data_IF_838914821708
#
_entry.id   IF_838914821708
#
_cell.length_a   1.000
_cell.length_b   1.000
_cell.length_c   1.000
_cell.angle_alpha   90.00
_cell.angle_beta   90.00
_cell.angle_gamma   90.00
#
_symmetry.space_group_name_H-M   'P 1'
#
loop_
_entity.id
_entity.type
_entity.pdbx_description
1 polymer ?
#
# COMPACT_ATOMS: atom_id res chain seq x y z
N UNK A 1 6.85 2.68 20.07
CA UNK A 1 8.05 3.26 20.01
C UNK A 1 8.33 3.26 18.82
N UNK A 2 8.94 1.68 18.05
CA UNK A 2 9.54 1.81 16.63
C UNK A 2 8.83 1.79 15.58
N UNK A 3 7.38 1.46 15.92
CA UNK A 3 6.54 1.85 14.86
C UNK A 3 6.30 3.35 14.79
N UNK A 4 6.57 4.67 15.92
CA UNK A 4 7.07 5.76 15.44
C UNK A 4 8.21 6.50 14.48
N UNK A 5 9.14 5.78 14.36
CA UNK A 5 10.05 6.12 13.48
C UNK A 5 10.01 5.46 12.12
N UNK A 6 9.36 4.63 11.95
CA UNK A 6 8.75 4.26 10.88
C UNK A 6 7.93 5.41 9.79
N UNK A 7 6.91 5.51 11.11
CA UNK A 7 6.11 6.71 10.65
C UNK A 7 7.03 8.20 10.11
N UNK A 8 7.53 8.43 10.95
CA UNK A 8 8.46 9.95 11.01
C UNK A 8 9.19 9.86 9.82
N UNK A 9 9.68 8.48 8.77
CA UNK A 9 10.19 8.31 7.38
C UNK A 9 9.36 7.99 6.72
N UNK A 10 8.08 7.82 6.95
CA UNK A 10 7.00 7.52 5.40
C UNK A 10 6.95 8.63 4.54
N UNK A 11 7.03 8.03 3.41
CA UNK A 11 6.47 9.15 2.03
C UNK A 11 5.13 9.54 2.86
N UNK A 12 4.25 9.03 3.49
CA UNK A 12 3.07 9.74 3.45
C UNK A 12 2.66 11.04 4.53
N UNK A 13 4.49 11.14 5.12
CA UNK A 13 4.29 12.59 6.32
C UNK A 13 4.94 13.47 4.94
N UNK A 14 5.17 13.43 4.14
CA UNK A 14 5.88 14.50 3.45
C UNK A 14 4.64 14.98 2.40
N UNK A 15 3.63 13.84 2.39
CA UNK A 15 2.10 14.28 1.66
C UNK A 15 1.06 14.34 2.74
N UNK A 16 0.97 14.31 3.87
CA UNK A 16 0.48 15.17 4.85
C UNK A 16 0.59 16.24 5.33
N UNK A 17 1.97 16.90 5.23
CA UNK A 17 2.08 18.28 5.56
C UNK A 17 1.91 18.90 4.41
N UNK A 18 1.87 18.47 2.88
CA UNK A 18 1.65 19.02 1.43
C UNK A 18 0.34 19.22 1.49
N UNK A 19 -0.58 18.43 2.61
CA UNK A 19 -1.72 18.69 1.77
C UNK A 19 -2.41 19.38 3.27
N UNK A 20 -2.05 19.79 4.40
CA UNK A 20 -2.31 20.03 5.36
C UNK A 20 -3.28 19.31 6.33
N UNK A 21 -2.50 17.67 6.63
CA UNK A 21 -2.81 16.48 7.55
C UNK A 21 -3.32 15.36 7.25
N UNK A 22 -3.58 15.50 5.55
CA UNK A 22 -3.37 14.24 4.73
C UNK A 22 -4.96 14.13 3.74
N UNK A 23 -4.36 13.20 3.15
CA UNK A 23 -6.07 12.75 2.43
C UNK A 23 -7.38 12.50 3.18
N UNK A 24 -7.61 12.26 4.16
CA UNK A 24 -8.77 11.84 4.41
C UNK A 24 -9.80 11.12 3.97
N UNK A 25 -10.70 9.89 4.93
CA UNK A 25 -11.90 9.22 4.58
C UNK A 25 -12.33 9.59 3.28
N UNK A 26 -12.98 9.21 2.56
CA UNK A 26 -13.79 9.31 1.24
C UNK A 26 -13.05 10.17 0.35
N UNK A 27 -11.78 10.69 0.46
CA UNK A 27 -11.23 11.39 -1.06
C UNK A 27 -10.25 10.38 -1.48
N UNK A 28 -10.21 10.55 -3.13
CA UNK A 28 -9.02 10.58 -3.79
C UNK A 28 -7.98 11.33 -3.79
N UNK A 29 -6.81 10.45 -4.08
CA UNK A 29 -5.44 11.24 -4.45
C UNK A 29 -4.60 10.84 -5.57
N UNK A 30 -4.57 11.64 -6.08
CA UNK A 30 -3.81 11.24 -7.71
C UNK A 30 -2.15 11.41 -7.75
N UNK A 31 -1.64 10.16 -7.97
CA UNK A 31 0.13 10.64 -8.07
C UNK A 31 0.53 10.59 -9.54
N UNK A 32 0.94 11.50 -9.98
CA UNK A 32 1.20 11.75 -11.52
C UNK A 32 2.88 11.87 -11.27
N UNK A 33 3.52 11.17 -12.29
CA UNK A 33 5.17 11.42 -12.46
C UNK A 33 5.65 10.65 -14.36
N UNK A 34 6.68 10.87 -14.64
CA UNK A 34 7.03 10.47 -15.76
C UNK A 34 7.35 8.68 -15.31
N UNK A 35 7.62 7.70 -16.27
CA UNK A 35 7.83 6.53 -16.01
C UNK A 35 9.00 6.54 -15.98
N UNK A 36 9.40 5.47 -14.29
CA UNK A 36 10.73 5.37 -13.46
C UNK A 36 11.04 6.43 -12.63
N UNK A 37 10.21 7.14 -12.59
CA UNK A 37 10.39 8.06 -10.67
C UNK A 37 9.79 7.67 -9.72
N UNK A 38 9.50 6.20 -9.40
CA UNK A 38 9.24 5.73 -8.22
C UNK A 38 7.72 5.82 -7.82
N UNK A 39 6.73 6.16 -9.04
CA UNK A 39 5.13 5.85 -8.17
C UNK A 39 5.70 5.19 -7.53
N UNK A 40 5.06 3.56 -7.65
CA UNK A 40 5.55 2.05 -7.11
C UNK A 40 5.85 1.94 -6.20
N UNK A 41 6.99 2.75 -5.93
CA UNK A 41 7.60 2.02 -4.49
C UNK A 41 7.20 3.76 -3.28
N UNK A 42 6.53 5.07 -4.00
CA UNK A 42 5.74 5.46 -3.20
C UNK A 42 4.93 5.34 -2.80
N UNK A 43 3.90 4.74 -3.75
CA UNK A 43 2.59 4.18 -3.44
C UNK A 43 2.84 2.64 -2.42
N UNK A 44 3.50 1.81 -2.40
CA UNK A 44 4.06 0.96 -1.49
C UNK A 44 4.57 1.44 -0.16
N UNK A 45 5.30 2.87 -0.21
CA UNK A 45 5.80 3.13 0.95
C UNK A 45 4.18 3.54 1.76
N UNK A 46 3.25 3.93 1.18
CA UNK A 46 2.15 4.81 1.92
C UNK A 46 1.39 3.31 2.14
N UNK A 47 1.41 2.57 1.67
CA UNK A 47 0.70 1.34 2.12
C UNK A 47 1.30 0.67 3.81
N UNK A 48 2.78 0.29 3.32
CA UNK A 48 3.35 0.10 4.47
C UNK A 48 2.93 0.33 5.70
N UNK A 49 3.21 1.90 5.74
CA UNK A 49 2.66 3.01 6.71
C UNK A 49 1.11 2.76 7.45
N UNK A 50 0.60 2.27 6.38
CA UNK A 50 -0.98 1.49 6.73
C UNK A 50 -1.05 0.46 7.76
N UNK A 51 -0.38 -0.54 6.98
CA UNK A 51 -0.44 -1.67 7.07
C UNK A 51 0.35 -2.40 8.70
N UNK A 52 1.52 -1.73 8.99
CA UNK A 52 2.10 -1.38 10.12
C UNK A 52 1.27 -0.72 11.37
N UNK A 53 0.52 0.13 10.81
CA UNK A 53 -0.29 0.39 12.22
C UNK A 53 -2.15 -0.10 11.85
N UNK A 54 -1.82 -1.55 11.23
CA UNK A 54 -3.18 -2.48 11.55
C UNK A 54 -4.10 -1.94 10.81
N UNK A 55 -3.90 -1.42 9.72
CA UNK A 55 -5.07 -0.73 8.71
C UNK A 55 -4.95 -1.74 7.61
N UNK A 56 -5.79 -2.22 6.85
CA UNK A 56 -6.11 -3.15 5.58
C UNK A 56 -5.92 -1.91 4.21
N UNK A 57 -5.09 -3.22 3.64
CA UNK A 57 -5.01 -2.06 2.35
C UNK A 57 -5.06 -2.94 0.81
N UNK A 58 -6.12 -2.63 0.32
CA UNK A 58 -6.46 -3.52 -0.61
C UNK A 58 -5.38 -2.97 -2.18
N UNK A 59 -4.00 -3.46 -2.99
CA UNK A 59 -3.49 -2.70 -4.25
C UNK A 59 -4.12 -3.77 -5.35
N UNK A 60 -4.76 -3.09 -5.99
CA UNK A 60 -4.56 -3.24 -7.56
C UNK A 60 -3.67 -2.90 -8.51
N UNK A 61 -3.00 -3.20 -8.94
CA UNK A 61 -1.79 -3.18 -9.96
C UNK A 61 -1.95 -3.74 -11.16
N UNK A 62 -1.95 -3.06 -12.30
CA UNK A 62 -1.88 -2.65 -14.02
C UNK A 62 -0.95 -3.19 -14.29
N UNK A 63 -0.48 -4.54 -15.38
CA UNK A 63 -0.04 -4.70 -15.85
C UNK A 63 1.05 -4.64 -15.49
N UNK A 64 1.10 -5.53 -13.73
CA UNK A 64 2.35 -6.47 -13.11
C UNK A 64 1.27 -7.23 -12.43
N UNK A 65 2.54 -8.45 -12.36
CA UNK A 65 2.29 -9.85 -11.58
C UNK A 65 1.84 -9.43 -10.18
N UNK A 66 1.06 -10.54 -9.46
CA UNK A 66 0.98 -10.45 -8.26
C UNK A 66 2.46 -10.70 -7.03
N UNK A 67 3.46 -11.52 -7.92
CA UNK A 67 4.94 -11.72 -7.27
C UNK A 67 6.12 -10.22 -7.30
N UNK A 68 5.68 -9.90 -8.74
CA UNK A 68 6.46 -8.50 -8.43
C UNK A 68 5.69 -7.16 -7.76
N UNK A 69 4.42 -7.02 -7.44
CA UNK A 69 4.30 -6.48 -6.18
C UNK A 69 4.71 -6.71 -5.01
N UNK A 70 4.89 -8.10 -4.99
CA UNK A 70 5.20 -8.44 -3.88
C UNK A 70 6.67 -8.45 -3.25
N UNK A 71 7.58 -8.54 -4.85
CA UNK A 71 8.54 -8.15 -3.99
C UNK A 71 9.35 -6.75 -4.28
N UNK A 72 8.54 -5.44 -4.95
CA UNK A 72 8.32 -4.52 -3.83
C UNK A 72 8.15 -4.05 -3.05
N UNK A 73 7.34 -4.57 -2.44
CA UNK A 73 7.07 -4.93 -1.03
C UNK A 73 7.62 -5.23 0.25
N UNK A 74 8.62 -6.22 -0.43
CA UNK A 74 9.26 -6.82 0.76
C UNK A 74 10.96 -6.15 0.42
N UNK A 75 11.17 -5.54 -0.79
CA UNK A 75 12.68 -4.46 -0.94
C UNK A 75 12.44 -3.09 0.03
N UNK A 76 10.96 -2.58 -0.13
CA UNK A 76 10.76 -1.15 0.54
C UNK A 76 11.16 -1.92 2.02
N UNK A 77 9.96 -2.70 2.23
CA UNK A 77 9.94 -3.31 3.48
C UNK A 77 11.72 -3.55 4.55
N UNK A 78 12.20 -4.33 3.51
CA UNK A 78 13.54 -4.56 3.97
C UNK A 78 14.52 -2.94 4.48
N UNK A 79 14.39 -2.60 3.13
CA UNK A 79 15.05 -1.53 3.53
C UNK A 79 15.32 -0.34 5.23
N UNK A 80 13.51 -0.31 5.03
CA UNK A 80 12.59 0.51 5.82
C UNK A 80 13.37 -0.17 6.88
N UNK A 81 13.04 -1.32 7.25
CA UNK A 81 13.46 -2.04 8.60
C UNK A 81 14.56 -1.69 9.15
N UNK A 82 15.99 -1.98 7.94
CA UNK A 82 17.31 -1.69 8.48
C UNK A 82 17.34 0.04 8.68
N UNK A 83 17.03 0.73 8.06
CA UNK A 83 17.46 2.46 7.89
C UNK A 83 16.41 2.83 9.45
N UNK A 84 15.29 1.80 9.80
CA UNK A 84 14.98 3.07 11.00
C UNK A 84 15.15 1.51 12.12
N UNK A 85 16.30 0.44 12.12
CA UNK A 85 16.54 -0.39 12.67
C UNK A 85 15.43 -1.00 13.90
N UNK A 86 14.38 -1.40 13.21
CA UNK A 86 12.92 -2.23 13.15
C UNK A 86 13.59 -3.59 14.27
N UNK A 87 13.13 -3.21 15.50
CA UNK A 87 13.17 -4.26 17.01
C UNK A 87 12.74 -5.60 16.38
N UNK A 88 11.21 -5.64 16.20
CA UNK A 88 10.47 -7.20 15.48
C UNK A 88 10.11 -6.98 14.03
N UNK A 89 11.04 -6.82 13.39
CA UNK A 89 10.85 -7.21 11.73
C UNK A 89 9.84 -8.54 11.45
N UNK A 90 10.15 -9.20 11.92
CA UNK A 90 9.21 -10.83 11.61
C UNK A 90 7.61 -10.54 11.88
N UNK A 91 7.54 -9.86 13.34
CA UNK A 91 5.70 -9.20 13.20
C UNK A 91 5.66 -7.89 12.73
N UNK A 92 5.91 -7.32 12.30
CA UNK A 92 5.63 -6.00 11.14
C UNK A 92 5.74 -6.61 9.78
N UNK A 93 6.54 -7.67 9.52
CA UNK A 93 6.23 -8.50 7.97
C UNK A 93 4.99 -9.13 8.09
N UNK A 94 4.67 -9.67 9.31
CA UNK A 94 3.28 -10.40 9.07
C UNK A 94 2.11 -9.68 9.05
N UNK A 95 2.66 -8.38 9.63
CA UNK A 95 1.18 -7.73 9.69
C UNK A 95 0.84 -7.30 8.13
N UNK A 96 2.01 -6.89 7.84
CA UNK A 96 2.10 -6.45 6.32
C UNK A 96 1.29 -7.45 5.27
N UNK A 97 1.90 -8.71 5.47
CA UNK A 97 1.24 -9.79 4.89
C UNK A 97 -0.03 -10.49 5.01
N UNK A 98 -0.65 -9.90 6.27
CA UNK A 98 -2.43 -10.39 6.77
C UNK A 98 -3.04 -9.18 6.69
N UNK A 99 -2.68 -8.24 6.06
CA UNK A 99 -3.36 -6.48 6.04
C UNK A 99 -3.51 -6.43 4.66
N UNK A 100 -2.62 -6.98 3.76
CA UNK A 100 -2.89 -6.84 2.25
C UNK A 100 -3.27 -7.88 1.13
N UNK A 101 -3.76 -7.00 0.68
CA UNK A 101 -4.79 -7.96 -0.49
C UNK A 101 -4.14 -7.27 -1.98
N UNK A 102 -3.56 -8.28 -3.00
CA UNK A 102 -2.85 -7.68 -4.06
C UNK A 102 -3.84 -8.27 -5.29
N UNK A 103 -4.42 -7.67 -5.96
CA UNK A 103 -4.94 -7.95 -7.34
C UNK A 103 -4.26 -7.65 -8.74
N UNK A 104 -4.51 -8.64 -9.82
CA UNK A 104 -3.48 -7.60 -10.74
C UNK A 104 -5.06 -8.22 -11.63
N UNK A 105 -4.11 -7.07 -13.12
CA UNK A 105 -4.91 -6.84 -13.91
C UNK A 105 -3.99 -6.79 -15.35
N UNK A 106 -4.44 -7.55 -16.11
CA UNK A 106 -3.52 -7.36 -17.18
C UNK A 106 -4.32 -7.07 -18.62
N UNK A 107 -3.58 -6.16 -19.64
CA UNK A 107 -3.76 -6.35 -20.96
C UNK A 107 -5.43 -5.50 -20.73
N UNK A 108 -5.94 -4.47 -20.66
CA UNK A 108 -6.99 -3.60 -20.50
C UNK A 108 -7.98 -4.38 -19.99
N UNK A 109 -7.60 -5.28 -18.95
CA UNK A 109 -9.38 -6.01 -18.24
C UNK A 109 -9.20 -5.50 -16.78
N UNK A 110 -9.08 -4.42 -16.47
CA UNK A 110 -9.18 -3.70 -15.28
C UNK A 110 -10.79 -2.72 -15.96
N UNK A 111 -11.29 -2.21 -15.37
CA UNK A 111 -12.71 -1.89 -15.16
C UNK A 111 -12.38 -1.30 -13.36
N UNK A 112 -13.54 -0.36 -13.00
CA UNK A 112 -13.73 0.04 -11.81
C UNK A 112 -14.94 -0.60 -11.54
N UNK A 113 -16.13 -0.91 -12.28
CA UNK A 113 -17.33 -2.18 -11.80
C UNK A 113 -16.10 -3.61 -11.62
N UNK A 114 -15.41 -4.26 -11.86
CA UNK A 114 -15.03 -5.06 -11.64
C UNK A 114 -13.67 -5.00 -10.10
N UNK A 115 -12.91 -3.79 -10.02
CA UNK A 115 -12.47 -3.86 -8.90
C UNK A 115 -13.87 -3.47 -7.67
N UNK A 116 -14.72 -2.60 -7.98
CA UNK A 116 -15.98 -2.72 -6.90
C UNK A 116 -16.53 -3.87 -6.40
N UNK A 117 -16.74 -4.84 -7.70
CA UNK A 117 -17.25 -6.23 -6.94
C UNK A 117 -16.18 -6.76 -6.41
N UNK A 118 -14.87 -7.04 -6.78
CA UNK A 118 -13.23 -7.77 -6.13
C UNK A 118 -13.57 -7.54 -4.18
N UNK A 119 -14.19 -6.03 -4.62
CA UNK A 119 -14.41 -5.17 -3.12
C UNK A 119 -15.42 -5.86 -2.23
N UNK A 120 -16.66 -5.83 -2.96
CA UNK A 120 -17.95 -6.33 -2.37
C UNK A 120 -17.39 -8.44 -1.70
N UNK A 121 -16.75 -8.91 -2.81
CA UNK A 121 -16.54 -10.45 -2.29
C UNK A 121 -15.51 -10.30 -1.23
N UNK A 122 -14.54 -9.30 -1.53
CA UNK A 122 -13.50 -9.62 -0.03
C UNK A 122 -14.26 -9.13 1.18
N UNK A 123 -15.02 -8.56 1.18
CA UNK A 123 -15.69 -8.25 2.33
C UNK A 123 -16.68 -9.28 2.73
N UNK A 124 -17.43 -9.72 2.06
CA UNK A 124 -17.96 -11.04 2.26
C UNK A 124 -17.93 -12.11 2.54
N UNK A 125 -16.89 -13.11 2.09
CA UNK A 125 -16.22 -14.05 2.15
C UNK A 125 -15.03 -14.34 3.06
N UNK A 126 -14.08 -13.30 3.14
CA UNK A 126 -12.94 -12.62 3.78
C UNK A 126 -12.96 -11.83 4.85
N UNK A 127 -14.13 -11.18 5.18
CA UNK A 127 -14.32 -10.46 5.85
C UNK A 127 -13.44 -9.35 6.07
N UNK A 128 -12.65 -8.57 4.70
CA UNK A 128 -11.65 -7.98 4.32
C UNK A 128 -12.06 -6.88 4.11
N UNK A 129 -11.89 -5.88 5.05
CA UNK A 129 -12.42 -4.00 4.47
C UNK A 129 -10.97 -3.36 4.65
N UNK A 130 -10.84 -3.12 3.41
CA UNK A 130 -9.69 -2.10 3.45
C UNK A 130 -10.06 -0.84 3.94
N UNK A 131 -8.70 -0.29 4.50
CA UNK A 131 -8.82 1.32 4.68
C UNK A 131 -8.20 2.17 3.85
N UNK A 132 -8.10 1.39 2.73
CA UNK A 132 -7.47 2.73 1.38
C UNK A 132 -7.43 1.58 0.97
N UNK A 133 -8.00 1.74 -1.07
CA UNK A 133 -7.95 1.30 -2.02
C UNK A 133 -6.80 2.16 -2.95
N UNK A 134 -5.32 0.96 -3.49
CA UNK A 134 -4.73 1.59 -4.33
C UNK A 134 -4.57 1.06 -5.58
N UNK A 135 -4.39 2.15 -6.71
CA UNK A 135 -4.40 1.77 -8.44
C UNK A 135 -3.47 2.00 -8.56
N UNK A 136 -2.31 1.19 -9.19
CA UNK A 136 -0.72 1.26 -9.71
C UNK A 136 -0.80 0.71 -11.25
N UNK A 137 -1.02 1.97 -11.44
CA UNK A 137 -0.55 1.50 -13.35
C UNK A 137 0.33 2.27 -14.26
#
# INVERSE_FOLDING_TARGET
MVVKKVHERSPLRVFERSIHGGLGTGNLGVVLSRPGMGKTAFMVGIALDALMRGRKVFHVALEQSVDHVREHYDEIFTDLARTTHLDDAASARLMVERGRMVHTYLGHSFSMVKCRNALAQLREHLHFEPAAVMIDG
#
